data_IF_966352145315
#
_entry.id   IF_966352145315
#
_cell.length_a   1.000
_cell.length_b   1.000
_cell.length_c   1.000
_cell.angle_alpha   90.00
_cell.angle_beta   90.00
_cell.angle_gamma   90.00
#
_symmetry.space_group_name_H-M   'P 1'
#
loop_
_entity.id
_entity.type
_entity.pdbx_description
1 polymer ?
#
# COMPACT_ATOMS: atom_id res chain seq x y z
N UNK A 1 10.24 4.72 -13.67
CA UNK A 1 8.98 5.33 -13.25
C UNK A 1 8.58 3.72 -12.16
N UNK A 2 8.80 4.33 -11.09
CA UNK A 2 8.64 3.04 -10.11
C UNK A 2 6.69 2.83 -9.64
N UNK A 3 6.24 1.90 -10.41
CA UNK A 3 5.06 1.17 -9.97
C UNK A 3 5.16 1.20 -8.66
N UNK A 4 3.51 1.22 -8.39
CA UNK A 4 3.00 1.49 -7.40
C UNK A 4 2.10 0.51 -7.19
N UNK A 5 1.64 -0.37 -6.12
CA UNK A 5 0.63 -1.41 -6.43
C UNK A 5 0.11 -1.52 -4.89
N UNK A 6 -0.79 -2.05 -4.36
CA UNK A 6 -1.86 -1.93 -3.23
C UNK A 6 -2.00 -3.46 -2.59
N UNK A 7 -1.30 -3.34 -1.35
CA UNK A 7 -1.46 -4.62 -0.40
C UNK A 7 -2.14 -4.51 0.88
N UNK A 8 -2.81 -5.26 0.99
CA UNK A 8 -3.34 -6.14 1.83
C UNK A 8 -2.42 -6.47 3.01
N UNK A 9 -2.56 -5.95 4.65
CA UNK A 9 -1.64 -6.29 5.49
C UNK A 9 -2.45 -6.29 6.56
N UNK A 10 -1.61 -7.74 7.44
CA UNK A 10 -2.57 -8.00 9.03
C UNK A 10 -1.51 -7.18 9.39
N UNK A 11 -2.13 -6.11 10.20
CA UNK A 11 -1.38 -5.56 11.42
C UNK A 11 -2.06 -5.34 12.85
N UNK A 12 -2.04 -4.98 14.00
CA UNK A 12 -2.33 -4.93 15.11
C UNK A 12 -3.34 -3.25 15.10
N UNK A 13 -4.85 -3.61 15.87
CA UNK A 13 -5.47 -2.72 15.70
C UNK A 13 -4.99 -1.42 16.03
N UNK A 14 -5.89 -0.47 15.53
CA UNK A 14 -5.00 0.65 15.83
C UNK A 14 -3.93 1.36 15.10
N UNK A 15 -3.15 0.63 14.20
CA UNK A 15 -1.88 0.78 13.66
C UNK A 15 -1.97 2.05 13.07
N UNK A 16 -0.71 2.83 13.13
CA UNK A 16 -0.06 3.79 11.88
C UNK A 16 0.17 3.91 11.03
N UNK A 17 0.71 4.48 10.11
CA UNK A 17 1.03 4.36 8.76
C UNK A 17 2.69 4.23 9.40
N UNK A 18 3.45 4.52 10.23
CA UNK A 18 4.82 4.45 10.88
C UNK A 18 5.23 3.45 11.43
N UNK A 19 4.39 2.59 12.16
CA UNK A 19 4.09 1.25 12.86
C UNK A 19 4.07 0.28 11.65
N UNK A 20 3.00 0.47 10.57
CA UNK A 20 2.61 -0.47 9.49
C UNK A 20 4.49 -0.43 8.87
N UNK A 21 4.81 0.71 8.46
CA UNK A 21 5.98 0.37 7.54
C UNK A 21 7.30 0.27 8.24
N UNK A 22 7.57 0.20 9.89
CA UNK A 22 8.53 -0.24 10.69
C UNK A 22 8.10 -1.66 10.77
N UNK A 23 6.91 -1.98 10.67
CA UNK A 23 6.56 -3.52 11.21
C UNK A 23 6.83 -4.44 9.72
N UNK A 24 6.44 -4.12 8.25
CA UNK A 24 7.05 -4.81 7.34
C UNK A 24 8.09 -4.61 6.40
N UNK A 25 9.33 -4.12 7.18
CA UNK A 25 10.61 -3.29 6.72
C UNK A 25 10.56 -2.59 5.59
N UNK A 26 9.62 -1.55 5.66
CA UNK A 26 9.58 -0.19 3.98
C UNK A 26 10.14 0.74 4.62
N UNK A 27 10.85 1.19 3.43
CA UNK A 27 11.54 2.40 3.63
C UNK A 27 10.15 3.74 3.53
N UNK A 28 10.83 4.94 3.90
CA UNK A 28 9.71 6.22 3.59
C UNK A 28 9.48 6.70 1.99
N UNK A 29 10.25 5.89 1.25
CA UNK A 29 9.80 6.32 -0.12
C UNK A 29 9.53 4.79 -0.91
N UNK A 30 9.60 4.26 -0.04
CA UNK A 30 8.87 2.96 -0.48
C UNK A 30 7.20 2.52 -0.06
N UNK A 31 6.68 3.84 0.62
CA UNK A 31 5.65 4.12 1.16
C UNK A 31 5.32 5.53 -0.11
N UNK A 32 3.82 5.17 -0.36
CA UNK A 32 2.57 6.15 -0.57
C UNK A 32 2.31 6.74 0.72
N UNK A 33 3.16 7.84 1.06
CA UNK A 33 2.47 8.77 1.97
C UNK A 33 1.21 9.52 1.93
N UNK A 34 1.04 9.85 0.68
CA UNK A 34 -0.26 10.46 0.18
C UNK A 34 -1.73 9.52 0.19
N UNK A 35 -1.32 8.32 -0.23
CA UNK A 35 -2.57 7.39 0.35
C UNK A 35 -2.63 6.83 1.48
N UNK A 36 -1.77 6.85 2.36
CA UNK A 36 -1.51 6.78 3.29
C UNK A 36 -2.14 5.17 3.76
N UNK A 37 -2.14 4.84 5.36
CA UNK A 37 -2.98 3.74 5.55
C UNK A 37 -4.04 3.19 5.71
N UNK A 38 -4.77 2.64 5.13
CA UNK A 38 -6.50 2.73 4.92
C UNK A 38 -6.68 1.32 5.88
N UNK A 39 -7.78 1.90 6.94
CA UNK A 39 -8.12 0.42 7.85
C UNK A 39 -9.61 -0.12 7.02
N UNK A 40 -9.51 -1.29 6.07
CA UNK A 40 -10.34 -2.30 5.67
C UNK A 40 -11.05 -3.27 6.49
N UNK A 41 -10.37 -3.46 7.87
CA UNK A 41 -11.08 -4.29 8.86
C UNK A 41 -10.40 -4.26 10.08
N UNK A 42 -10.52 -3.15 11.36
CA UNK A 42 -9.89 -2.66 11.89
C UNK A 42 -9.96 -3.55 13.20
N UNK A 43 -11.52 -4.63 13.18
CA UNK A 43 -11.60 -5.64 14.43
C UNK A 43 -10.77 -6.80 13.54
N UNK A 44 -10.35 -7.49 12.57
CA UNK A 44 -9.35 -8.17 12.14
C UNK A 44 -8.02 -7.71 11.85
N UNK A 45 -7.58 -6.48 12.14
CA UNK A 45 -6.73 -5.57 12.02
C UNK A 45 -6.14 -5.77 10.66
N UNK A 46 -6.89 -5.69 9.39
CA UNK A 46 -6.56 -5.62 8.14
C UNK A 46 -6.40 -3.85 7.72
N UNK A 47 -5.59 -3.49 6.90
CA UNK A 47 -5.16 -2.66 6.66
C UNK A 47 -4.63 -2.59 5.21
N UNK A 48 -4.88 -1.38 4.04
CA UNK A 48 -4.50 -1.11 2.84
C UNK A 48 -3.78 -0.41 3.02
N UNK A 49 -2.22 -0.48 2.16
CA UNK A 49 -1.15 0.38 2.01
C UNK A 49 -1.14 0.37 0.65
N UNK A 50 -0.55 1.16 0.00
CA UNK A 50 0.25 1.79 -1.25
C UNK A 50 1.60 1.66 -1.10
N UNK A 51 2.58 0.64 -2.00
CA UNK A 51 3.72 0.50 -1.95
C UNK A 51 4.28 0.00 -3.19
N UNK A 52 5.50 0.39 -3.31
CA UNK A 52 6.05 0.17 -4.87
C UNK A 52 6.32 -0.94 -5.16
N UNK A 53 6.20 -1.54 -6.47
CA UNK A 53 5.95 -2.56 -6.83
C UNK A 53 7.16 -3.40 -6.25
N UNK A 54 8.30 -3.22 -5.82
CA UNK A 54 9.76 -3.90 -5.40
C UNK A 54 9.23 -3.89 -4.12
N UNK A 55 8.80 -3.50 -3.14
CA UNK A 55 8.26 -3.56 -2.02
C UNK A 55 6.72 -4.62 -1.64
N UNK A 56 6.17 -4.27 -2.72
CA UNK A 56 5.02 -5.45 -2.75
C UNK A 56 4.90 -6.71 -2.87
N UNK A 57 6.32 -7.05 -3.79
CA UNK A 57 7.15 -8.57 -3.37
C UNK A 57 7.84 -8.82 -2.41
N UNK A 58 8.35 -7.85 -1.41
CA UNK A 58 8.72 -8.66 0.00
C UNK A 58 7.96 -8.64 0.61
N UNK A 59 6.70 -7.44 0.99
CA UNK A 59 5.78 -7.78 1.94
C UNK A 59 5.05 -9.31 1.94
N UNK A 60 5.07 -9.70 2.70
CA UNK A 60 3.73 -10.80 2.98
C UNK A 60 2.37 -10.60 3.12
N UNK A 61 1.78 -10.16 1.69
CA UNK A 61 0.40 -9.54 1.89
C UNK A 61 -0.50 -10.73 2.27
N UNK A 62 -1.85 -10.22 3.40
CA UNK A 62 -2.48 -10.68 3.98
C UNK A 62 -3.88 -11.42 2.54
N UNK A 63 -3.57 -9.85 1.47
CA UNK A 63 -4.75 -10.08 -0.08
C UNK A 63 -3.44 -9.27 -0.66
N UNK A 64 -3.56 -9.89 -2.21
CA UNK A 64 -3.00 -8.62 -2.82
C UNK A 64 -1.19 -9.34 -3.51
N UNK A 65 -0.16 -8.43 -4.17
CA UNK A 65 -0.64 -7.37 -4.41
C UNK A 65 -1.39 -7.34 -5.55
N UNK A 66 -1.99 -6.06 -5.42
CA UNK A 66 -2.97 -5.87 -6.81
C UNK A 66 -2.64 -4.21 -7.46
N UNK A 67 -2.54 -4.19 -8.76
CA UNK A 67 -2.12 -3.53 -9.51
C UNK A 67 -2.75 -2.22 -9.44
N UNK A 68 -2.63 -1.24 -9.46
CA UNK A 68 -2.54 0.18 -9.09
C UNK A 68 -2.67 1.30 -10.22
N UNK A 69 -2.60 0.98 -11.49
CA UNK A 69 -2.40 1.66 -12.53
C UNK A 69 -2.99 3.44 -12.54
N UNK A 70 -2.49 4.51 -12.71
CA UNK A 70 -2.89 5.70 -12.92
C UNK A 70 -3.90 5.74 -14.43
N UNK A 71 -4.91 6.10 -13.75
CA UNK A 71 -6.07 6.48 -14.87
C UNK A 71 -6.04 7.37 -15.53
N UNK A 72 -5.19 7.55 -16.90
CA UNK A 72 -5.21 8.45 -17.79
C UNK A 72 -6.32 9.34 -18.10
N UNK A 73 -6.17 10.54 -18.46
CA UNK A 73 -7.85 10.94 -19.14
C UNK A 73 -8.16 10.37 -20.61
N UNK A 74 -9.21 10.42 -20.53
CA UNK A 74 -9.46 9.59 -22.01
C UNK A 74 -9.62 10.76 -23.26
N UNK A 75 -8.90 10.37 -24.31
CA UNK A 75 -8.67 11.58 -25.20
C UNK A 75 -7.64 11.89 -25.48
N UNK A 76 -7.61 12.49 -26.86
CA UNK A 76 -5.90 12.79 -27.86
C UNK A 76 -6.04 14.52 -26.57
N UNK A 77 -5.05 14.60 -26.43
CA UNK A 77 -4.14 15.68 -25.63
C UNK A 77 -4.43 16.42 -26.19
N UNK A 78 -5.55 17.89 -25.32
CA UNK A 78 -5.72 19.37 -26.12
C UNK A 78 -4.62 20.14 -26.29
#
# INVERSE_FOLDING_TARGET
MVGMVLVTVELPPGATLEQAAHALGLAEDEVDTGYGLVPLDPARGLYALRVTEEAGRRVPPAAGPYADPTIEPYGPPS
#
